data_IF_035806334095
#
_entry.id   IF_035806334095
#
_cell.length_a   1.000
_cell.length_b   1.000
_cell.length_c   1.000
_cell.angle_alpha   90.00
_cell.angle_beta   90.00
_cell.angle_gamma   90.00
#
_symmetry.space_group_name_H-M   'P 1'
#
loop_
_entity.id
_entity.type
_entity.pdbx_description
1 polymer ?
#
# COMPACT_ATOMS: atom_id res chain seq x y z
N UNK A 1 -8.26 -7.87 -3.09
CA UNK A 1 -7.93 -9.48 -2.12
C UNK A 1 -8.38 -10.26 -1.88
N UNK A 2 -9.16 -11.61 -2.05
CA UNK A 2 -10.19 -12.24 -1.27
C UNK A 2 -9.81 -12.62 -0.25
N UNK A 3 -10.39 -12.71 0.94
CA UNK A 3 -10.06 -13.37 2.48
C UNK A 3 -9.30 -14.82 1.90
N UNK A 4 -9.39 -16.00 0.96
CA UNK A 4 -9.22 -16.63 0.79
C UNK A 4 -7.35 -16.16 0.45
N UNK A 5 -6.91 -14.91 -0.34
CA UNK A 5 -5.55 -14.79 -0.22
C UNK A 5 -4.72 -14.28 0.83
N UNK A 6 -5.30 -13.55 1.61
CA UNK A 6 -4.66 -12.80 2.89
C UNK A 6 -4.52 -14.11 3.84
N UNK A 7 -5.12 -15.10 3.98
CA UNK A 7 -5.33 -16.82 4.30
C UNK A 7 -4.18 -17.77 4.15
N UNK A 8 -3.80 -17.40 2.39
CA UNK A 8 -2.92 -18.25 1.84
C UNK A 8 -1.57 -17.26 2.13
N UNK A 9 -1.33 -16.32 2.25
CA UNK A 9 -0.11 -15.35 2.69
C UNK A 9 0.32 -15.56 4.24
N UNK A 10 -0.68 -15.39 5.34
CA UNK A 10 -0.38 -15.46 6.67
C UNK A 10 -0.11 -16.89 6.58
N UNK A 11 -0.52 -17.89 6.24
CA UNK A 11 0.19 -19.15 6.32
C UNK A 11 1.07 -19.76 6.01
N UNK A 12 1.68 -19.29 4.64
CA UNK A 12 3.07 -19.38 4.77
C UNK A 12 4.12 -18.08 5.20
N UNK A 13 3.47 -16.98 5.84
CA UNK A 13 4.95 -16.07 6.55
C UNK A 13 4.62 -16.85 7.80
N UNK A 14 3.89 -17.16 8.10
CA UNK A 14 3.64 -18.16 9.66
C UNK A 14 4.31 -19.90 9.07
N UNK A 15 4.63 -20.15 8.43
CA UNK A 15 5.24 -21.68 7.95
C UNK A 15 6.61 -21.05 7.81
N UNK A 16 6.87 -20.16 7.18
CA UNK A 16 8.71 -20.02 6.78
C UNK A 16 8.95 -19.02 8.49
N UNK A 17 8.34 -18.78 8.68
CA UNK A 17 8.20 -18.20 10.40
C UNK A 17 8.78 -19.23 11.23
N UNK A 18 8.47 -20.11 11.49
CA UNK A 18 8.42 -21.43 12.08
C UNK A 18 9.30 -21.93 11.53
N UNK A 19 9.40 -22.44 10.31
CA UNK A 19 10.93 -23.12 9.57
C UNK A 19 12.26 -22.47 10.12
N UNK A 20 11.81 -20.96 10.25
CA UNK A 20 13.55 -20.48 10.42
C UNK A 20 13.38 -19.94 11.96
N UNK A 21 12.49 -20.32 13.31
CA UNK A 21 12.30 -20.09 14.42
C UNK A 21 13.58 -21.74 14.51
N UNK A 22 13.18 -22.97 14.09
CA UNK A 22 13.54 -23.89 14.22
C UNK A 22 15.05 -24.38 14.03
N UNK A 23 15.28 -23.40 12.67
CA UNK A 23 16.96 -23.96 12.11
C UNK A 23 18.12 -22.79 13.24
N UNK A 24 17.21 -21.50 13.49
CA UNK A 24 18.45 -20.83 14.36
C UNK A 24 17.94 -21.16 15.80
N UNK A 25 17.52 -21.70 16.13
CA UNK A 25 17.70 -22.52 17.62
C UNK A 25 18.41 -23.79 17.90
N UNK A 26 18.48 -24.81 16.60
CA UNK A 26 19.08 -25.33 16.09
C UNK A 26 21.11 -25.33 16.39
N UNK A 27 21.12 -24.18 16.05
CA UNK A 27 22.65 -23.31 15.98
C UNK A 27 23.01 -23.26 17.73
N UNK A 28 21.86 -22.43 17.80
CA UNK A 28 22.43 -21.75 19.84
C UNK A 28 22.38 -23.03 20.68
N UNK A 29 21.72 -24.12 20.28
CA UNK A 29 21.98 -25.28 21.58
C UNK A 29 23.00 -26.10 21.22
N UNK A 30 23.95 -26.41 20.66
CA UNK A 30 24.64 -27.47 20.13
C UNK A 30 25.97 -27.73 21.26
N UNK A 31 25.62 -26.75 21.89
CA UNK A 31 26.95 -27.05 23.46
C UNK A 31 26.43 -26.63 24.34
N UNK A 32 25.66 -26.74 24.81
CA UNK A 32 24.99 -27.20 26.38
C UNK A 32 24.91 -28.42 26.72
N UNK A 33 25.08 -28.53 28.29
CA UNK A 33 25.13 -29.70 29.05
C UNK A 33 23.66 -30.60 29.33
N UNK A 34 22.48 -29.98 28.59
CA UNK A 34 21.40 -30.35 29.01
C UNK A 34 20.62 -31.17 27.44
N UNK A 35 21.37 -32.28 27.98
CA UNK A 35 21.36 -33.27 26.21
C UNK A 35 19.61 -33.74 26.00
N UNK A 36 19.05 -34.03 27.61
CA UNK A 36 17.27 -34.70 26.96
C UNK A 36 16.46 -33.72 27.34
N UNK A 37 16.48 -32.14 27.41
CA UNK A 37 15.89 -31.41 27.04
C UNK A 37 16.35 -31.17 25.61
N UNK A 38 17.31 -31.18 24.92
CA UNK A 38 17.16 -31.14 23.35
C UNK A 38 17.18 -31.79 22.48
N UNK A 39 16.76 -33.22 22.94
CA UNK A 39 16.09 -33.96 22.39
C UNK A 39 15.04 -34.06 22.10
N UNK A 40 14.09 -33.59 23.76
CA UNK A 40 12.82 -33.76 23.25
C UNK A 40 12.34 -32.73 22.37
N UNK A 41 12.88 -31.50 22.70
CA UNK A 41 12.53 -30.26 21.40
C UNK A 41 13.26 -30.54 20.13
N UNK A 42 14.22 -31.39 19.51
CA UNK A 42 14.57 -32.12 18.49
C UNK A 42 13.71 -32.64 17.63
N UNK A 43 12.58 -33.75 18.66
CA UNK A 43 11.39 -34.35 18.20
C UNK A 43 10.33 -33.55 17.96
N UNK A 44 10.13 -32.24 18.85
CA UNK A 44 9.11 -31.43 18.14
C UNK A 44 9.44 -30.65 16.75
N UNK A 45 10.67 -30.57 16.75
CA UNK A 45 11.47 -29.68 15.59
C UNK A 45 11.17 -30.98 14.32
N UNK A 46 11.35 -32.11 14.38
CA UNK A 46 10.93 -32.94 13.50
C UNK A 46 9.81 -33.35 12.84
N UNK A 47 9.11 -32.68 14.00
CA UNK A 47 6.96 -33.01 13.81
C UNK A 47 7.04 -31.66 13.05
N UNK A 48 7.58 -29.92 13.61
CA UNK A 48 7.10 -29.11 12.65
C UNK A 48 7.50 -28.96 11.39
N UNK A 49 9.02 -29.90 11.16
CA UNK A 49 9.83 -29.83 9.86
C UNK A 49 8.82 -30.54 8.65
N UNK A 50 7.98 -31.17 9.18
CA UNK A 50 7.59 -32.81 8.60
C UNK A 50 5.79 -31.89 8.37
N UNK A 51 5.59 -30.92 9.23
CA UNK A 51 3.72 -30.38 8.89
C UNK A 51 4.91 -29.41 7.96
N UNK A 52 5.67 -28.53 7.58
CA UNK A 52 6.38 -27.62 6.78
C UNK A 52 6.04 -28.39 5.79
N UNK A 53 6.83 -29.34 5.95
CA UNK A 53 6.96 -30.15 4.11
C UNK A 53 6.09 -30.52 3.73
N UNK A 54 5.05 -31.27 4.54
CA UNK A 54 3.34 -31.46 4.16
C UNK A 54 2.83 -30.71 3.39
N UNK A 55 2.86 -29.20 4.18
CA UNK A 55 2.29 -27.59 3.51
C UNK A 55 3.22 -27.31 1.52
N UNK A 56 4.11 -27.61 1.90
CA UNK A 56 4.82 -27.68 0.82
C UNK A 56 4.32 -28.19 -0.70
N UNK A 57 4.02 -29.72 0.21
CA UNK A 57 3.24 -30.46 -1.02
C UNK A 57 1.61 -30.12 -1.26
N UNK A 58 1.11 -29.33 -0.53
CA UNK A 58 -0.39 -29.10 -0.70
C UNK A 58 -0.30 -27.38 -1.61
N UNK A 59 0.50 -26.91 -1.57
CA UNK A 59 0.80 -25.86 -1.78
C UNK A 59 1.34 -26.25 -3.66
N UNK A 60 2.03 -27.32 -3.81
CA UNK A 60 2.51 -27.82 -5.36
C UNK A 60 1.09 -28.32 -5.12
N UNK A 61 0.12 -29.06 -5.01
CA UNK A 61 -1.11 -29.66 -5.35
C UNK A 61 -2.44 -28.60 -5.64
N UNK A 62 -1.89 -26.96 -4.57
CA UNK A 62 -2.63 -26.02 -5.04
C UNK A 62 -2.74 -25.28 -6.76
N UNK A 63 -1.63 -25.62 -6.85
CA UNK A 63 -0.69 -24.18 -8.25
C UNK A 63 -1.07 -25.35 -9.27
N UNK A 64 -0.82 -26.80 -8.99
CA UNK A 64 -1.39 -27.68 -10.08
C UNK A 64 -2.91 -27.33 -10.47
N UNK A 65 -3.88 -27.11 -9.30
CA UNK A 65 -4.91 -27.05 -9.07
C UNK A 65 -5.39 -26.16 -9.93
N UNK A 66 -4.62 -25.05 -9.84
CA UNK A 66 -5.08 -23.61 -10.09
C UNK A 66 -4.26 -23.57 -11.53
N UNK A 67 -3.56 -24.11 -12.32
CA UNK A 67 -2.84 -24.43 -13.68
C UNK A 67 -4.01 -25.09 -14.65
N UNK A 68 -4.63 -25.93 -13.67
CA UNK A 68 -5.95 -26.96 -14.28
C UNK A 68 -6.73 -25.78 -14.43
N UNK A 69 -7.92 -25.54 -13.46
CA UNK A 69 -8.93 -24.41 -13.47
C UNK A 69 -8.52 -23.06 -14.80
N UNK A 70 -7.34 -22.77 -14.61
CA UNK A 70 -6.91 -21.93 -15.78
C UNK A 70 -7.15 -22.17 -16.83
N UNK A 71 -6.43 -23.28 -17.24
CA UNK A 71 -6.59 -24.10 -18.68
C UNK A 71 -7.76 -24.60 -19.47
N UNK A 72 -8.42 -24.79 -18.29
CA UNK A 72 -10.21 -25.26 -18.62
C UNK A 72 -10.74 -24.02 -18.65
N UNK A 73 -10.95 -22.97 -18.08
CA UNK A 73 -11.42 -21.57 -18.23
C UNK A 73 -10.94 -20.86 -19.21
N UNK A 74 -9.85 -21.29 -20.20
CA UNK A 74 -9.28 -20.65 -20.96
C UNK A 74 -9.71 -21.26 -22.50
N UNK A 75 -10.29 -22.51 -22.25
CA UNK A 75 -10.34 -23.17 -23.25
C UNK A 75 -12.09 -22.88 -23.50
N UNK A 76 -12.95 -23.00 -22.46
CA UNK A 76 -14.59 -22.50 -22.43
C UNK A 76 -14.46 -21.18 -22.83
N UNK A 77 -13.69 -20.15 -22.26
CA UNK A 77 -13.25 -18.80 -22.91
C UNK A 77 -13.65 -18.91 -24.71
N UNK A 78 -12.32 -19.61 -25.30
CA UNK A 78 -12.24 -19.70 -26.59
C UNK A 78 -13.40 -20.22 -26.74
N UNK A 79 -14.11 -21.17 -26.65
CA UNK A 79 -15.44 -22.05 -27.15
C UNK A 79 -16.20 -20.80 -27.25
N UNK A 80 -16.43 -20.01 -26.33
CA UNK A 80 -17.42 -18.68 -26.66
C UNK A 80 -17.17 -18.19 -27.16
N UNK A 81 -16.08 -17.81 -27.39
CA UNK A 81 -16.02 -16.74 -28.26
C UNK A 81 -16.08 -16.59 -29.90
N UNK A 82 -15.79 -18.27 -30.26
CA UNK A 82 -16.21 -18.86 -31.49
C UNK A 82 -17.36 -18.26 -31.64
N UNK A 83 -18.42 -18.90 -30.56
CA UNK A 83 -20.02 -19.51 -30.76
C UNK A 83 -20.61 -18.17 -31.03
N UNK A 84 -19.78 -17.02 -30.38
CA UNK A 84 -20.51 -15.73 -30.60
C UNK A 84 -20.04 -15.03 -31.80
N UNK A 85 -18.87 -15.19 -32.59
CA UNK A 85 -18.49 -14.95 -33.77
C UNK A 85 -19.13 -15.48 -34.56
N UNK A 86 -20.14 -16.69 -34.60
CA UNK A 86 -20.82 -17.70 -35.65
C UNK A 86 -22.27 -17.15 -35.02
N UNK A 87 -22.67 -16.81 -34.13
CA UNK A 87 -23.61 -16.08 -34.17
C UNK A 87 -24.11 -14.53 -35.16
N UNK A 88 -22.72 -13.92 -34.57
CA UNK A 88 -22.87 -12.53 -35.29
C UNK A 88 -22.81 -12.69 -36.72
N UNK A 89 -21.80 -13.71 -37.35
CA UNK A 89 -22.10 -13.99 -38.56
C UNK A 89 -23.77 -14.17 -39.34
N UNK A 90 -24.07 -15.00 -38.37
CA UNK A 90 -25.40 -15.66 -38.69
C UNK A 90 -26.78 -14.53 -38.42
N UNK A 91 -26.39 -13.51 -38.04
CA UNK A 91 -27.53 -12.52 -37.88
C UNK A 91 -27.66 -11.41 -38.64
N UNK A 92 -25.69 -11.34 -39.07
CA UNK A 92 -25.73 -10.34 -40.57
C UNK A 92 -26.20 -10.76 -41.42
N UNK A 93 -26.19 -12.28 -41.56
CA UNK A 93 -26.79 -12.58 -42.67
C UNK A 93 -28.32 -12.75 -42.95
N UNK A 94 -29.16 -13.10 -41.98
CA UNK A 94 -30.13 -12.67 -41.90
C UNK A 94 -30.93 -11.48 -41.86
N UNK A 95 -29.60 -10.29 -41.97
CA UNK A 95 -29.89 -9.18 -41.49
C UNK A 95 -29.83 -8.86 -43.53
N UNK A 96 -29.33 -9.47 -44.01
CA UNK A 96 -29.33 -8.68 -45.12
C UNK A 96 -30.35 -9.56 -46.39
N UNK A 97 -30.53 -10.81 -45.64
CA UNK A 97 -31.89 -11.87 -46.65
C UNK A 97 -33.00 -11.62 -46.21
N UNK A 98 -33.36 -10.47 -45.71
CA UNK A 98 -34.63 -9.89 -45.27
C UNK A 98 -35.86 -11.29 -44.60
N UNK A 99 -34.94 -12.54 -44.60
CA UNK A 99 -35.87 -13.47 -44.46
C UNK A 99 -36.03 -14.12 -42.91
N UNK A 100 -36.04 -13.81 -42.07
CA UNK A 100 -36.37 -13.88 -40.48
C UNK A 100 -37.35 -13.08 -39.93
N UNK A 101 -37.91 -13.50 -38.99
CA UNK A 101 -39.10 -12.49 -38.26
C UNK A 101 -38.52 -11.75 -37.20
N UNK A 102 -38.55 -10.55 -37.08
CA UNK A 102 -37.90 -9.71 -35.71
C UNK A 102 -37.65 -10.02 -34.98
N UNK A 103 -38.91 -11.17 -34.01
CA UNK A 103 -38.61 -11.63 -33.04
C UNK A 103 -37.48 -12.37 -33.06
N UNK A 104 -37.16 -13.81 -33.82
CA UNK A 104 -36.14 -14.42 -34.45
C UNK A 104 -34.82 -13.62 -34.48
N UNK A 105 -34.65 -12.61 -35.11
CA UNK A 105 -33.41 -11.62 -34.71
C UNK A 105 -32.81 -11.11 -33.40
N UNK A 106 -34.32 -10.70 -32.85
CA UNK A 106 -34.12 -10.11 -31.90
C UNK A 106 -33.65 -11.62 -30.84
N UNK A 107 -34.40 -12.79 -30.58
CA UNK A 107 -33.70 -13.38 -29.75
C UNK A 107 -32.00 -13.70 -30.03
N UNK A 108 -31.73 -13.94 -31.48
CA UNK A 108 -30.24 -13.98 -31.45
C UNK A 108 -29.23 -12.70 -31.08
N UNK A 109 -29.86 -11.91 -30.63
CA UNK A 109 -29.17 -10.46 -30.41
C UNK A 109 -29.29 -10.98 -28.65
N UNK A 110 -30.18 -11.17 -28.50
CA UNK A 110 -30.22 -11.38 -27.05
C UNK A 110 -29.29 -12.11 -26.50
N UNK A 111 -29.30 -13.22 -27.07
CA UNK A 111 -28.33 -14.67 -26.49
C UNK A 111 -27.05 -14.32 -27.07
N UNK A 112 -26.90 -13.25 -28.21
CA UNK A 112 -25.11 -12.83 -28.24
C UNK A 112 -24.78 -11.85 -26.83
N UNK A 113 -25.89 -10.75 -26.49
CA UNK A 113 -25.24 -9.69 -25.18
C UNK A 113 -25.25 -10.57 -24.35
N UNK A 114 -26.10 -11.98 -23.87
CA UNK A 114 -25.85 -12.72 -22.92
C UNK A 114 -24.70 -13.21 -22.76
N UNK A 115 -24.24 -14.29 -23.88
CA UNK A 115 -22.63 -14.76 -24.00
C UNK A 115 -21.36 -13.66 -24.34
N UNK A 116 -21.44 -12.53 -24.20
CA UNK A 116 -20.66 -11.34 -24.30
C UNK A 116 -20.12 -11.25 -23.04
N UNK A 117 -21.65 -10.80 -22.31
CA UNK A 117 -21.53 -10.50 -20.58
C UNK A 117 -20.64 -12.04 -19.73
N UNK A 118 -21.45 -12.87 -20.48
CA UNK A 118 -20.73 -14.35 -19.53
C UNK A 118 -18.74 -14.44 -19.87
N UNK A 119 -18.93 -13.86 -21.27
CA UNK A 119 -17.78 -13.83 -21.57
C UNK A 119 -16.57 -12.79 -20.88
N UNK A 120 -16.70 -11.78 -20.80
CA UNK A 120 -16.10 -10.82 -19.94
C UNK A 120 -15.79 -11.26 -18.26
N UNK A 121 -16.86 -12.01 -17.72
CA UNK A 121 -16.39 -12.04 -16.67
C UNK A 121 -15.70 -13.57 -16.59
N UNK A 122 -15.88 -14.44 -17.57
CA UNK A 122 -14.38 -15.34 -17.88
C UNK A 122 -13.24 -14.71 -18.07
N UNK A 123 -13.05 -13.42 -18.87
CA UNK A 123 -11.81 -12.53 -19.12
C UNK A 123 -11.49 -12.41 -17.97
N UNK A 124 -12.01 -11.68 -16.78
CA UNK A 124 -11.89 -11.08 -15.35
C UNK A 124 -11.30 -12.24 -14.62
N UNK A 125 -11.74 -13.59 -14.54
CA UNK A 125 -11.63 -14.60 -13.99
C UNK A 125 -10.15 -15.10 -14.19
N UNK A 126 -10.09 -15.08 -15.63
CA UNK A 126 -8.90 -15.62 -16.37
C UNK A 126 -7.79 -14.61 -15.60
N UNK A 127 -7.95 -13.21 -15.55
CA UNK A 127 -7.10 -12.40 -15.33
C UNK A 127 -6.45 -12.78 -13.29
N UNK A 128 -7.78 -12.82 -12.95
CA UNK A 128 -7.52 -13.19 -11.24
C UNK A 128 -6.75 -14.77 -11.38
N UNK A 129 -7.36 -15.44 -11.81
CA UNK A 129 -6.20 -16.56 -11.52
C UNK A 129 -5.04 -16.57 -12.35
N UNK A 130 -4.69 -15.82 -13.22
CA UNK A 130 -2.94 -15.63 -13.92
C UNK A 130 -2.30 -14.62 -12.65
N UNK A 131 -2.94 -13.83 -12.83
CA UNK A 131 -1.87 -12.98 -11.37
C UNK A 131 -1.66 -13.68 -10.25
N UNK A 132 -2.84 -15.04 -9.70
CA UNK A 132 -2.44 -15.60 -8.88
C UNK A 132 -1.40 -16.83 -8.84
N UNK A 133 -1.39 -17.38 -9.52
CA UNK A 133 -0.75 -18.36 -10.14
C UNK A 133 0.77 -17.53 -10.53
N UNK A 134 0.84 -16.51 -11.13
CA UNK A 134 1.99 -16.30 -11.74
C UNK A 134 2.86 -15.60 -9.83
N UNK A 135 1.76 -15.00 -9.03
CA UNK A 135 2.36 -14.90 -7.89
C UNK A 135 3.14 -15.98 -6.97
N UNK A 136 2.42 -17.15 -7.13
CA UNK A 136 2.73 -18.48 -6.41
C UNK A 136 4.07 -18.77 -7.14
N UNK A 137 4.36 -18.45 -8.61
CA UNK A 137 5.55 -18.91 -9.41
C UNK A 137 6.82 -17.88 -8.90
N UNK A 138 6.36 -17.18 -8.76
CA UNK A 138 7.41 -16.03 -8.49
C UNK A 138 7.88 -16.50 -6.78
N UNK A 139 6.96 -16.72 -5.75
CA UNK A 139 7.47 -16.79 -4.77
C UNK A 139 8.27 -17.97 -4.49
N UNK A 140 7.88 -18.87 -5.72
CA UNK A 140 9.03 -20.24 -5.55
C UNK A 140 10.33 -20.65 -5.89
N UNK A 141 10.56 -19.47 -6.78
CA UNK A 141 11.85 -19.00 -7.58
C UNK A 141 12.96 -18.00 -6.85
N UNK A 142 12.08 -17.21 -5.60
CA UNK A 142 13.00 -17.08 -4.73
C UNK A 142 13.90 -17.95 -3.47
N UNK A 143 15.12 -17.44 -3.34
CA UNK A 143 16.14 -18.30 -2.41
C UNK A 143 15.85 -18.06 -0.98
N UNK A 144 14.81 -19.20 -0.29
CA UNK A 144 13.96 -18.84 0.79
C UNK A 144 15.46 -19.61 1.87
N UNK A 145 15.65 -20.52 1.40
CA UNK A 145 16.60 -21.56 2.29
C UNK A 145 17.93 -20.58 2.89
N UNK A 146 17.82 -19.84 1.99
CA UNK A 146 19.27 -18.69 2.81
C UNK A 146 18.59 -17.70 3.66
N UNK A 147 17.59 -16.98 3.04
CA UNK A 147 16.92 -16.03 3.74
C UNK A 147 16.37 -16.30 4.99
N UNK A 148 15.43 -17.69 5.14
CA UNK A 148 15.02 -18.15 5.93
C UNK A 148 15.89 -18.15 7.78
N UNK A 149 17.22 -18.34 7.79
CA UNK A 149 17.73 -17.70 8.79
C UNK A 149 17.58 -16.12 8.86
N UNK A 150 18.55 -15.41 8.17
CA UNK A 150 18.22 -13.86 7.84
C UNK A 150 16.96 -13.68 8.79
N UNK A 151 15.76 -13.83 8.40
CA UNK A 151 14.40 -13.26 9.03
C UNK A 151 14.05 -13.68 10.10
N UNK A 152 14.69 -15.37 10.45
CA UNK A 152 14.81 -15.36 11.93
C UNK A 152 15.39 -14.76 12.91
N UNK A 153 16.65 -14.62 12.16
CA UNK A 153 17.58 -13.56 13.32
C UNK A 153 16.85 -12.09 12.88
N UNK A 154 16.72 -11.83 12.49
CA UNK A 154 15.94 -10.55 12.60
C UNK A 154 14.79 -10.89 13.43
N UNK A 155 13.08 -11.58 12.98
CA UNK A 155 12.59 -11.46 14.09
C UNK A 155 12.44 -11.49 15.45
N UNK A 156 13.65 -12.57 15.62
CA UNK A 156 14.10 -12.63 17.44
C UNK A 156 14.94 -11.30 17.66
N UNK A 157 15.84 -10.53 16.67
CA UNK A 157 16.22 -9.16 17.40
C UNK A 157 15.26 -7.83 17.29
N UNK A 158 13.83 -8.26 16.85
CA UNK A 158 12.92 -7.33 17.32
C UNK A 158 12.44 -7.78 18.54
N UNK A 159 12.19 -9.11 18.33
CA UNK A 159 11.21 -9.61 19.53
C UNK A 159 11.81 -9.57 21.06
N UNK A 160 13.56 -9.87 20.86
CA UNK A 160 14.24 -9.79 22.29
C UNK A 160 14.41 -8.49 22.86
N UNK A 161 14.75 -8.79 23.93
CA UNK A 161 15.31 -7.83 25.21
C UNK A 161 16.14 -6.87 24.85
N UNK A 162 16.59 -6.49 23.67
CA UNK A 162 17.16 -5.57 23.34
C UNK A 162 16.81 -4.06 23.03
N UNK A 163 15.13 -4.21 22.91
CA UNK A 163 14.13 -3.71 22.39
C UNK A 163 14.95 -1.81 23.47
N UNK A 164 14.94 -0.34 22.58
CA UNK A 164 15.03 0.50 23.75
C UNK A 164 13.70 0.49 24.87
N UNK A 165 13.80 0.69 25.74
CA UNK A 165 12.90 0.98 26.92
C UNK A 165 12.77 2.66 27.02
N UNK A 166 11.47 3.08 27.29
CA UNK A 166 11.13 4.01 27.28
C UNK A 166 10.72 4.24 29.10
N UNK A 167 10.71 5.08 29.51
CA UNK A 167 10.73 5.56 31.14
C UNK A 167 9.14 6.66 31.13
N UNK A 168 7.84 5.85 31.17
CA UNK A 168 6.58 6.87 31.47
C UNK A 168 6.50 7.55 32.96
N UNK A 169 6.58 8.52 32.80
CA UNK A 169 6.57 9.42 34.44
C UNK A 169 4.98 9.93 34.05
N UNK A 170 4.35 9.43 35.31
CA UNK A 170 3.08 10.00 35.22
C UNK A 170 2.96 10.67 36.62
N UNK A 171 2.21 11.99 36.77
CA UNK A 171 2.18 12.91 38.10
C UNK A 171 0.80 13.01 38.75
N UNK A 172 1.24 12.42 40.09
CA UNK A 172 -0.28 12.55 40.65
C UNK A 172 -0.41 13.64 41.76
N UNK A 173 -0.61 13.91 42.33
CA UNK A 173 -1.11 14.94 43.18
C UNK A 173 -1.93 14.24 44.88
N UNK A 174 -0.93 14.56 45.64
CA UNK A 174 -1.69 13.76 46.69
C UNK A 174 -2.56 14.66 47.51
N UNK A 175 -4.16 13.77 47.42
CA UNK A 175 -4.78 15.01 47.52
C UNK A 175 -5.03 15.36 49.28
N UNK A 176 -4.26 14.89 50.06
CA UNK A 176 -4.08 15.04 51.37
C UNK A 176 -2.94 16.09 51.87
N UNK A 177 -1.83 15.92 51.18
CA UNK A 177 -0.61 16.97 51.28
C UNK A 177 -0.58 17.95 49.80
N UNK A 178 -0.76 17.77 48.91
CA UNK A 178 -0.85 18.87 47.87
C UNK A 178 0.38 18.15 47.10
N UNK A 179 0.95 17.41 47.39
CA UNK A 179 2.59 17.02 46.95
C UNK A 179 2.21 16.34 45.93
N UNK A 180 3.33 16.81 44.79
CA UNK A 180 3.36 16.09 43.10
C UNK A 180 4.01 14.86 43.73
N UNK A 181 3.77 13.90 43.41
CA UNK A 181 4.03 12.17 43.31
C UNK A 181 4.62 11.87 42.11
N UNK A 182 5.54 11.68 41.67
CA UNK A 182 6.15 11.63 40.39
C UNK A 182 5.99 9.51 40.18
N UNK A 183 5.46 8.93 39.48
CA UNK A 183 6.10 7.21 39.11
C UNK A 183 6.23 7.12 38.11
N UNK A 184 7.42 6.77 37.51
CA UNK A 184 8.41 6.23 36.85
C UNK A 184 8.01 4.30 36.58
N UNK A 185 7.57 4.43 34.89
CA UNK A 185 7.52 3.01 34.85
C UNK A 185 8.24 2.63 33.48
N UNK A 186 9.05 1.67 33.80
CA UNK A 186 10.09 1.00 32.15
C UNK A 186 9.33 0.33 31.89
N UNK A 187 9.27 0.75 29.79
CA UNK A 187 7.73 0.01 29.21
C UNK A 187 8.85 -0.49 28.08
N UNK A 188 8.60 -1.71 27.97
CA UNK A 188 9.82 -2.17 26.69
C UNK A 188 8.91 -1.15 25.42
N UNK A 189 9.55 -0.43 24.36
CA UNK A 189 8.94 0.31 23.05
C UNK A 189 8.00 -0.88 22.13
N UNK A 190 7.13 -0.89 21.35
CA UNK A 190 6.36 -0.95 20.31
C UNK A 190 7.42 -0.68 18.96
N UNK A 191 7.34 -2.51 18.73
CA UNK A 191 7.94 -1.97 17.14
C UNK A 191 7.28 -2.82 15.99
N UNK A 192 6.76 -2.35 14.90
CA UNK A 192 6.04 -2.98 14.20
C UNK A 192 6.48 -2.46 12.96
N UNK A 193 6.70 -3.48 12.06
CA UNK A 193 6.89 -3.55 10.49
C UNK A 193 6.32 -4.38 9.54
N UNK A 194 6.15 -3.84 8.23
CA UNK A 194 5.87 -4.54 7.00
C UNK A 194 6.67 -4.26 5.86
N UNK A 195 6.99 -5.22 5.94
CA UNK A 195 8.23 -5.39 3.96
C UNK A 195 6.94 -6.19 3.28
N UNK A 196 6.83 -5.81 1.92
CA UNK A 196 6.04 -6.18 0.51
C UNK A 196 7.24 -6.18 -0.38
N UNK A 197 7.67 -7.63 -1.16
CA UNK A 197 8.48 -7.40 -2.46
C UNK A 197 7.14 -7.01 -3.07
N UNK A 198 7.59 -6.29 -4.39
CA UNK A 198 6.37 -5.31 -5.12
C UNK A 198 6.11 -6.13 -6.31
N UNK A 199 7.33 -7.03 -6.83
CA UNK A 199 7.19 -7.93 -7.89
C UNK A 199 6.48 -9.42 -7.60
N UNK A 200 6.55 -9.66 -6.76
CA UNK A 200 6.44 -11.12 -6.25
C UNK A 200 5.21 -11.41 -5.09
N UNK A 201 4.59 -9.95 -4.52
CA UNK A 201 3.88 -10.00 -3.51
C UNK A 201 4.10 -10.57 -2.46
N UNK A 202 5.09 -10.81 -1.82
CA UNK A 202 5.64 -11.62 -0.82
C UNK A 202 5.93 -11.01 0.45
N UNK A 203 5.55 -11.23 1.55
CA UNK A 203 5.42 -9.89 3.23
C UNK A 203 6.47 -10.97 3.76
N UNK A 204 7.10 -10.24 4.37
CA UNK A 204 7.66 -10.02 5.91
C UNK A 204 6.89 -9.36 6.95
N UNK A 205 6.70 -9.33 8.30
CA UNK A 205 6.13 -8.66 8.96
C UNK A 205 5.89 -8.70 10.41
N UNK A 206 6.20 -7.91 11.43
CA UNK A 206 6.57 -8.21 12.95
C UNK A 206 5.47 -7.13 13.39
N UNK A 207 4.29 -7.50 14.44
CA UNK A 207 3.57 -6.80 14.98
C UNK A 207 2.97 -6.01 14.34
N UNK A 208 2.62 -5.85 12.68
CA UNK A 208 2.36 -5.03 11.46
C UNK A 208 0.76 -4.71 11.98
N UNK A 209 -0.10 -5.55 12.45
CA UNK A 209 -1.48 -5.50 12.78
C UNK A 209 -1.63 -4.02 14.13
N UNK A 210 -0.64 -3.88 14.78
CA UNK A 210 -0.51 -2.94 16.56
C UNK A 210 -1.12 -1.27 15.47
N UNK A 211 -2.60 -0.95 15.95
CA UNK A 211 -2.40 0.83 15.92
C UNK A 211 -1.72 1.44 16.54
N UNK A 212 -1.67 2.31 16.01
CA UNK A 212 -0.84 3.61 16.61
C UNK A 212 -1.13 5.14 15.81
N UNK A 213 -0.53 5.77 16.78
CA UNK A 213 -0.77 6.73 16.25
C UNK A 213 0.21 7.91 15.49
N UNK A 214 -0.27 7.40 13.96
CA UNK A 214 0.60 7.92 12.49
C UNK A 214 1.43 9.20 12.36
N UNK A 215 1.09 10.05 13.27
CA UNK A 215 1.86 11.14 13.50
C UNK A 215 1.99 12.01 12.24
N UNK A 216 3.16 12.57 11.58
CA UNK A 216 2.97 12.91 10.06
C UNK A 216 2.72 11.51 8.66
N UNK A 217 3.10 10.39 9.38
CA UNK A 217 2.86 9.36 8.32
C UNK A 217 1.63 9.38 7.41
N UNK A 218 0.48 10.47 8.43
CA UNK A 218 -0.83 10.43 7.92
C UNK A 218 -0.90 11.26 6.16
N UNK A 219 0.13 12.06 6.31
CA UNK A 219 0.26 13.11 5.09
C UNK A 219 0.35 12.49 3.69
N UNK A 220 1.03 10.99 3.86
CA UNK A 220 0.94 10.68 2.05
C UNK A 220 -0.57 10.16 2.01
N UNK A 221 -0.91 9.40 2.53
CA UNK A 221 -2.49 8.83 2.37
C UNK A 221 -3.31 9.38 2.20
N UNK A 222 -3.12 10.50 3.07
CA UNK A 222 -3.99 11.25 2.42
C UNK A 222 -4.37 12.55 1.59
N UNK A 223 -2.98 12.82 1.26
CA UNK A 223 -2.79 13.46 0.18
C UNK A 223 -2.80 12.37 -0.93
N UNK A 224 -2.48 11.11 -1.25
CA UNK A 224 -2.68 10.20 -2.40
C UNK A 224 -4.08 10.07 -2.44
N UNK A 225 -5.23 10.46 -1.61
CA UNK A 225 -6.74 9.83 -1.73
C UNK A 225 -7.22 11.38 -2.26
N UNK A 226 -6.41 12.40 -1.97
CA UNK A 226 -6.91 13.54 -2.50
C UNK A 226 -6.50 13.69 -3.93
N UNK A 227 -4.93 13.94 -4.23
CA UNK A 227 -4.65 13.49 -5.63
C UNK A 227 -5.33 12.71 -6.27
N UNK A 228 -6.10 11.38 -5.73
CA UNK A 228 -6.37 10.14 -6.91
C UNK A 228 -7.92 10.68 -7.07
N UNK A 229 -8.33 11.24 -6.00
CA UNK A 229 -9.80 11.86 -6.52
C UNK A 229 -10.03 13.34 -7.15
N UNK A 230 -8.98 13.77 -7.04
CA UNK A 230 -8.99 15.09 -8.28
C UNK A 230 -8.63 14.60 -9.49
N UNK A 231 -7.28 13.85 -9.90
CA UNK A 231 -7.66 12.83 -11.14
C UNK A 231 -8.13 12.34 -11.62
N UNK A 232 -9.38 11.75 -10.88
CA UNK A 232 -10.25 10.93 -11.28
C UNK A 232 -11.41 11.73 -11.84
N UNK A 233 -11.28 12.89 -10.74
CA UNK A 233 -12.58 14.09 -11.27
C UNK A 233 -11.95 14.29 -13.34
N UNK A 234 -10.79 15.41 -12.88
CA UNK A 234 -10.37 15.65 -14.04
C UNK A 234 -10.49 14.82 -15.31
N UNK A 235 -10.43 13.36 -14.49
CA UNK A 235 -10.38 12.42 -16.46
C UNK A 235 -12.05 12.21 -16.58
N UNK A 236 -12.56 12.15 -15.77
CA UNK A 236 -14.08 12.11 -16.25
C UNK A 236 -14.85 13.71 -16.52
N UNK A 237 -14.22 14.32 -16.49
CA UNK A 237 -14.64 15.71 -16.97
C UNK A 237 -13.96 15.65 -18.32
N UNK A 238 -13.30 15.55 -18.44
CA UNK A 238 -12.53 15.57 -20.16
C UNK A 238 -12.99 14.12 -20.98
N UNK A 239 -13.39 13.28 -20.37
CA UNK A 239 -14.14 12.31 -21.27
C UNK A 239 -15.33 11.77 -21.08
N UNK A 240 -16.36 12.36 -20.70
CA UNK A 240 -17.70 12.13 -20.51
C UNK A 240 -18.51 13.59 -20.30
N UNK A 241 -19.69 13.07 -20.80
CA UNK A 241 -21.01 14.64 -20.44
C UNK A 241 -21.48 14.11 -18.83
N UNK A 242 -22.42 15.26 -18.92
CA UNK A 242 -23.29 15.30 -17.32
C UNK A 242 -23.81 14.14 -17.75
N UNK A 243 -24.19 13.17 -18.34
CA UNK A 243 -25.16 11.70 -18.12
C UNK A 243 -24.07 10.96 -18.37
N UNK A 244 -22.67 11.21 -18.87
CA UNK A 244 -22.06 9.70 -18.00
C UNK A 244 -21.85 9.07 -19.61
N UNK A 245 -22.02 10.15 -20.64
CA UNK A 245 -21.73 9.38 -22.14
C UNK A 245 -20.25 9.72 -22.72
N UNK A 246 -19.45 9.10 -23.38
CA UNK A 246 -18.01 9.45 -23.50
C UNK A 246 -18.62 10.54 -24.63
N UNK A 247 -17.93 11.17 -24.59
CA UNK A 247 -17.16 12.61 -25.92
C UNK A 247 -16.40 12.06 -27.27
N UNK A 248 -17.52 12.28 -28.12
CA UNK A 248 -16.69 12.01 -29.47
C UNK A 248 -16.68 13.37 -30.35
N UNK A 249 -15.49 13.39 -31.09
CA UNK A 249 -15.18 14.90 -32.14
C UNK A 249 -16.11 14.37 -33.25
N UNK A 250 -16.30 15.04 -34.35
CA UNK A 250 -17.24 14.76 -35.54
C UNK A 250 -16.85 13.63 -36.01
N UNK A 251 -15.94 13.06 -36.21
CA UNK A 251 -15.10 12.18 -36.65
C UNK A 251 -15.63 10.88 -35.99
N UNK A 252 -16.21 11.15 -34.62
CA UNK A 252 -16.20 9.73 -33.84
C UNK A 252 -15.41 8.98 -32.95
N UNK A 253 -14.18 9.77 -32.95
CA UNK A 253 -12.85 9.54 -32.18
C UNK A 253 -13.34 10.51 -31.00
N UNK A 254 -13.00 9.23 -29.79
CA UNK A 254 -12.97 9.96 -28.35
C UNK A 254 -12.24 11.70 -28.34
N UNK A 255 -13.05 12.18 -27.80
CA UNK A 255 -12.18 13.68 -27.04
C UNK A 255 -11.42 13.88 -26.65
N UNK A 256 -10.05 14.08 -27.21
CA UNK A 256 -9.24 14.14 -26.42
C UNK A 256 -8.06 15.55 -26.47
N UNK A 257 -8.46 16.26 -27.20
CA UNK A 257 -7.53 17.27 -27.55
C UNK A 257 -8.46 18.36 -28.32
N UNK A 258 -9.01 19.76 -28.09
CA UNK A 258 -9.71 20.41 -28.67
C UNK A 258 -10.82 21.34 -28.41
N UNK A 259 -11.43 21.51 -28.97
CA UNK A 259 -12.41 22.12 -28.88
C UNK A 259 -13.86 22.03 -27.95
N UNK A 260 -13.07 20.66 -26.83
CA UNK A 260 -13.95 20.90 -25.45
C UNK A 260 -14.68 21.26 -24.81
N UNK A 261 -15.91 21.35 -24.19
CA UNK A 261 -16.96 21.99 -23.81
C UNK A 261 -16.71 22.34 -22.12
N UNK A 262 -15.99 21.14 -21.64
CA UNK A 262 -15.07 21.76 -20.35
C UNK A 262 -13.76 22.14 -20.11
N UNK A 263 -13.14 22.49 -21.17
CA UNK A 263 -11.14 23.54 -21.25
C UNK A 263 -11.87 25.16 -21.62
N UNK A 264 -11.19 26.11 -20.92
CA UNK A 264 -11.03 27.56 -21.53
C UNK A 264 -10.12 27.25 -23.07
N UNK A 265 -10.46 28.84 -23.46
CA UNK A 265 -9.22 29.03 -24.55
C UNK A 265 -7.96 29.21 -24.34
N UNK A 266 -7.41 28.29 -23.36
CA UNK A 266 -5.41 27.75 -22.86
C UNK A 266 -5.77 26.61 -22.55
N UNK A 267 -6.65 26.01 -23.20
CA UNK A 267 -6.74 24.51 -22.38
C UNK A 267 -6.75 23.90 -21.48
N UNK A 268 -6.92 24.70 -20.10
CA UNK A 268 -7.60 24.36 -18.70
C UNK A 268 -8.49 23.95 -18.47
N UNK A 269 -8.72 23.06 -17.68
CA UNK A 269 -10.31 22.53 -17.16
C UNK A 269 -10.94 23.60 -16.72
N UNK A 270 -12.02 23.86 -16.56
CA UNK A 270 -13.14 24.67 -16.33
C UNK A 270 -13.91 24.25 -15.10
N UNK A 271 -13.96 24.74 -13.87
CA UNK A 271 -13.92 24.23 -12.52
C UNK A 271 -15.63 25.28 -12.41
N UNK A 272 -16.97 24.58 -11.81
CA UNK A 272 -17.95 25.10 -11.67
C UNK A 272 -17.91 25.10 -10.13
N UNK A 273 -19.07 25.99 -10.08
CA UNK A 273 -19.33 26.11 -8.63
C UNK A 273 -20.04 25.32 -8.29
N UNK A 274 -19.32 24.82 -6.95
CA UNK A 274 -18.93 23.42 -6.19
C UNK A 274 -18.12 23.13 -6.28
N UNK A 275 -17.34 22.44 -7.44
CA UNK A 275 -16.47 22.07 -8.16
C UNK A 275 -14.65 22.75 -7.28
N UNK A 276 -14.60 23.99 -6.68
CA UNK A 276 -13.45 24.22 -6.48
C UNK A 276 -12.39 23.40 -5.34
N UNK A 277 -13.14 22.68 -4.80
CA UNK A 277 -12.57 21.44 -4.36
C UNK A 277 -11.21 20.66 -5.19
N UNK A 278 -11.49 20.26 -6.04
CA UNK A 278 -11.26 20.00 -7.27
C UNK A 278 -9.70 20.73 -8.25
N UNK A 279 -9.92 22.19 -8.22
CA UNK A 279 -9.27 22.66 -8.62
C UNK A 279 -7.31 23.35 -7.63
N UNK A 280 -6.26 22.40 -8.15
CA UNK A 280 -5.29 22.50 -7.31
C UNK A 280 -4.34 23.73 -7.68
N UNK A 281 -4.94 23.89 -8.77
CA UNK A 281 -3.81 25.80 -8.91
C UNK A 281 -4.73 26.97 -8.21
N UNK A 282 -5.42 26.63 -7.57
CA UNK A 282 -6.22 27.78 -6.46
C UNK A 282 -5.14 28.04 -5.84
N UNK A 283 -5.08 29.81 -5.59
CA UNK A 283 -4.31 30.47 -4.64
C UNK A 283 -4.79 30.40 -3.32
N UNK A 284 -3.80 29.74 -2.47
CA UNK A 284 -4.17 30.48 -1.00
C UNK A 284 -3.06 31.66 -0.48
N UNK A 285 -3.51 32.46 0.42
CA UNK A 285 -2.66 33.08 1.07
C UNK A 285 -2.06 33.01 2.20
N UNK A 286 -0.78 33.04 2.93
CA UNK A 286 -0.60 32.90 4.33
C UNK A 286 -0.87 33.81 5.03
N UNK A 287 -1.31 33.78 5.97
CA UNK A 287 -1.49 34.93 6.99
C UNK A 287 -0.97 34.56 8.10
N UNK A 288 -0.45 34.90 8.60
CA UNK A 288 0.63 34.40 9.89
C UNK A 288 -0.34 34.35 11.35
N UNK A 289 -0.94 35.89 11.41
CA UNK A 289 -2.25 36.15 12.34
C UNK A 289 -3.23 34.97 12.67
N UNK A 290 -3.67 34.11 11.49
CA UNK A 290 -4.55 33.14 11.27
C UNK A 290 -4.04 31.90 11.89
N UNK A 291 -2.63 32.04 11.34
CA UNK A 291 -1.61 30.50 11.85
C UNK A 291 -2.21 29.84 12.99
N UNK A 292 -2.89 28.87 13.09
CA UNK A 292 -3.38 27.79 14.13
C UNK A 292 -2.60 26.93 14.36
N UNK A 293 -1.22 26.02 13.48
CA UNK A 293 -0.66 24.92 13.72
C UNK A 293 0.70 25.38 13.76
N UNK A 294 1.21 24.94 14.56
CA UNK A 294 2.86 24.99 14.87
C UNK A 294 3.69 23.65 14.47
N UNK A 295 4.97 23.64 14.53
CA UNK A 295 5.67 22.54 14.31
C UNK A 295 5.92 22.33 12.92
N UNK A 296 5.95 20.74 12.39
CA UNK A 296 7.58 20.87 11.10
C UNK A 296 6.84 22.07 9.90
N UNK A 297 7.72 22.16 9.13
CA UNK A 297 7.48 23.10 8.12
C UNK A 297 8.23 23.97 7.99
N UNK A 298 7.84 24.80 6.79
CA UNK A 298 8.98 26.31 6.65
C UNK A 298 8.07 27.02 6.46
N UNK A 299 6.87 26.92 6.44
CA UNK A 299 5.68 27.97 5.83
C UNK A 299 5.39 29.28 6.80
N UNK A 300 5.32 28.71 8.22
CA UNK A 300 5.60 29.08 9.43
C UNK A 300 6.92 30.50 9.45
N UNK A 301 7.67 30.21 9.00
CA UNK A 301 8.80 30.76 8.63
C UNK A 301 9.03 32.13 7.45
N UNK A 302 7.90 31.97 6.95
CA UNK A 302 7.69 32.72 5.69
C UNK A 302 7.00 34.58 5.52
N UNK A 303 6.95 35.21 4.77
CA UNK A 303 6.24 36.82 4.92
C UNK A 303 5.16 36.42 4.95
N UNK A 304 4.74 37.56 5.77
CA UNK A 304 3.54 37.25 5.44
C UNK A 304 2.46 37.58 4.11
N UNK A 305 1.31 37.53 3.77
CA UNK A 305 0.85 37.75 2.43
C UNK A 305 1.23 36.68 1.73
N UNK A 306 2.67 35.45 1.93
CA UNK A 306 2.71 34.59 0.78
C UNK A 306 1.64 33.94 -0.03
N UNK A 307 2.02 33.57 -1.20
CA UNK A 307 0.67 33.01 -2.08
C UNK A 307 0.97 31.51 -2.44
N UNK A 308 0.74 30.86 -2.30
CA UNK A 308 0.76 29.49 -3.04
C UNK A 308 -0.25 28.67 -3.77
N UNK A 309 -0.13 28.17 -4.84
CA UNK A 309 -0.93 27.40 -5.01
C UNK A 309 -1.49 25.77 -3.72
N UNK A 310 -2.32 25.04 -3.96
CA UNK A 310 -2.62 24.19 -3.49
C UNK A 310 -1.61 22.66 -3.60
N UNK A 311 -1.30 22.58 -5.49
CA UNK A 311 -0.39 21.83 -6.09
C UNK A 311 0.95 22.14 -5.09
N UNK A 312 1.33 23.77 -4.55
CA UNK A 312 2.69 24.01 -3.67
C UNK A 312 2.14 23.40 -2.33
N UNK A 313 1.19 23.52 -1.70
CA UNK A 313 1.09 23.10 -0.31
C UNK A 313 0.82 21.61 -0.41
N UNK A 314 0.89 20.82 -1.63
CA UNK A 314 1.19 19.26 -1.41
C UNK A 314 2.19 19.12 -1.43
N UNK A 315 3.11 19.56 -2.09
CA UNK A 315 4.71 19.73 -2.14
C UNK A 315 5.27 19.85 -0.75
N UNK A 316 4.71 21.16 0.08
CA UNK A 316 5.17 21.51 1.01
C UNK A 316 5.20 20.28 1.84
N UNK A 317 3.70 19.69 1.96
CA UNK A 317 3.58 18.73 3.40
C UNK A 317 4.32 17.82 3.16
N UNK A 318 4.37 16.71 1.87
CA UNK A 318 5.34 15.89 1.50
C UNK A 318 6.65 16.63 1.70
N UNK A 319 7.21 17.17 1.22
CA UNK A 319 8.79 17.27 0.87
C UNK A 319 8.92 17.70 2.44
N UNK A 320 8.55 18.71 2.87
CA UNK A 320 8.99 19.68 4.39
C UNK A 320 7.98 18.88 5.53
N UNK A 321 6.93 17.64 5.22
CA UNK A 321 6.12 17.73 6.37
C UNK A 321 5.64 19.03 6.36
N UNK A 322 5.56 19.73 6.19
CA UNK A 322 4.93 21.22 6.37
C UNK A 322 3.10 21.05 7.29
N UNK A 323 2.74 21.52 8.45
CA UNK A 323 2.01 21.12 9.25
C UNK A 323 0.96 22.32 8.60
N UNK A 324 0.95 23.48 8.27
CA UNK A 324 0.49 24.67 8.23
C UNK A 324 -0.01 24.35 6.44
N UNK A 325 0.74 23.70 5.83
CA UNK A 325 0.01 23.02 4.18
C UNK A 325 -0.46 21.99 4.13
N UNK A 326 -0.37 21.00 5.43
CA UNK A 326 -1.66 20.27 5.43
C UNK A 326 -2.75 20.47 5.99
N UNK A 327 -2.50 21.59 6.87
CA UNK A 327 -3.97 21.74 7.61
C UNK A 327 -4.82 22.57 6.74
N UNK A 328 -4.32 23.16 5.49
CA UNK A 328 -5.05 23.88 4.44
C UNK A 328 -5.60 23.25 3.78
N UNK A 329 -4.53 22.36 3.51
CA UNK A 329 -5.03 21.25 2.35
C UNK A 329 -6.84 20.49 2.91
N UNK A 330 -6.49 19.98 4.27
CA UNK A 330 -7.51 19.40 5.15
C UNK A 330 -8.91 19.92 5.22
N UNK A 331 -8.86 21.49 4.91
CA UNK A 331 -10.20 22.40 4.91
C UNK A 331 -10.16 22.68 3.84
N UNK A 332 -9.83 22.02 2.80
CA UNK A 332 -10.24 22.12 1.45
C UNK A 332 -11.05 20.93 1.18
N UNK A 333 -10.46 19.84 1.57
CA UNK A 333 -10.73 18.80 0.91
C UNK A 333 -11.72 17.71 1.98
N UNK A 334 -11.48 18.12 3.35
CA UNK A 334 -12.21 17.14 3.96
C UNK A 334 -11.85 16.02 4.49
N UNK A 335 -12.46 14.99 5.68
CA UNK A 335 -12.01 13.66 5.66
C UNK A 335 -12.65 12.66 5.03
N UNK A 336 -14.02 12.74 4.57
CA UNK A 336 -15.32 12.35 4.21
C UNK A 336 -14.40 11.09 3.28
N UNK A 337 -13.84 11.41 1.92
CA UNK A 337 -13.11 10.85 0.94
C UNK A 337 -11.90 10.07 1.11
N UNK A 338 -11.21 10.48 2.36
CA UNK A 338 -9.94 9.79 2.86
C UNK A 338 -10.83 8.79 3.31
N UNK A 339 -11.79 8.99 4.59
CA UNK A 339 -12.61 7.76 4.84
C UNK A 339 -13.02 6.94 4.67
N UNK A 340 -13.44 7.73 3.33
CA UNK A 340 -14.15 6.03 2.46
C UNK A 340 -13.25 5.26 1.84
N UNK A 341 -12.29 6.27 1.06
CA UNK A 341 -11.65 5.15 0.48
C UNK A 341 -10.10 4.04 1.84
N UNK A 342 -9.82 4.41 2.02
CA UNK A 342 -9.30 3.81 3.63
C UNK A 342 -10.25 2.90 3.98
N UNK A 343 -11.50 3.24 4.10
CA UNK A 343 -12.55 1.58 4.14
C UNK A 343 -12.25 0.73 3.05
N UNK A 344 -12.63 1.62 1.81
CA UNK A 344 -12.75 0.86 0.55
C UNK A 344 -11.71 -0.13 0.17
N UNK A 345 -10.14 0.53 0.50
CA UNK A 345 -8.98 -0.61 0.83
C UNK A 345 -8.65 -1.31 1.97
N UNK A 346 -9.44 -1.16 2.91
CA UNK A 346 -9.88 -2.17 3.78
C UNK A 346 -8.50 -1.49 5.25
N UNK A 347 -8.81 -0.75 5.12
CA UNK A 347 -7.38 0.33 6.38
C UNK A 347 -8.23 0.15 7.39
N UNK A 348 -7.90 -0.71 8.18
CA UNK A 348 -8.25 -1.18 9.61
C UNK A 348 -7.89 0.20 10.66
N UNK A 349 -7.51 1.47 10.72
CA UNK A 349 -7.00 1.76 11.37
C UNK A 349 -8.16 3.18 11.48
N UNK A 350 -8.76 3.17 10.57
CA UNK A 350 -9.55 4.60 9.91
C UNK A 350 -10.62 4.67 10.50
N UNK A 351 -10.92 3.22 11.14
CA UNK A 351 -12.58 2.92 12.17
C UNK A 351 -11.78 3.56 13.45
N UNK A 352 -10.80 3.79 13.70
CA UNK A 352 -10.15 4.08 15.04
C UNK A 352 -9.67 6.03 15.05
N UNK A 353 -10.07 6.30 14.44
CA UNK A 353 -9.99 8.01 13.55
C UNK A 353 -8.32 7.78 12.71
N UNK A 354 -8.63 9.63 11.75
CA UNK A 354 -7.73 9.27 10.77
C UNK A 354 -6.50 9.58 10.87
N UNK A 355 -6.27 9.64 12.28
CA UNK A 355 -4.61 10.06 12.95
C UNK A 355 -4.04 8.36 12.99
N UNK A 356 -4.78 7.53 12.77
CA UNK A 356 -4.47 6.06 13.25
C UNK A 356 -4.52 4.94 12.25
N UNK A 357 -2.96 4.15 12.04
CA UNK A 357 -2.78 3.61 11.18
C UNK A 357 -2.05 2.35 11.85
N UNK A 358 -1.77 1.22 10.88
CA UNK A 358 -0.77 0.18 11.35
C UNK A 358 0.62 0.17 10.44
N UNK A 359 1.56 -0.40 10.59
CA UNK A 359 2.03 -0.68 9.42
C UNK A 359 1.25 -1.68 8.64
N UNK A 360 0.82 -2.95 8.49
CA UNK A 360 -0.43 -3.19 7.06
C UNK A 360 -1.14 -2.24 6.51
N UNK A 361 -1.82 -0.99 7.55
CA UNK A 361 -2.30 0.22 6.93
C UNK A 361 -1.50 0.49 6.07
N UNK A 362 -0.17 1.36 6.63
CA UNK A 362 0.03 1.72 5.90
C UNK A 362 1.10 1.36 4.35
N UNK A 363 0.78 -0.40 4.36
CA UNK A 363 1.34 -1.30 3.64
C UNK A 363 0.43 -1.34 2.20
N UNK A 364 -0.99 -1.23 2.81
CA UNK A 364 -2.04 -0.91 1.58
C UNK A 364 -2.01 -0.07 0.93
N UNK A 365 -1.41 1.37 1.60
CA UNK A 365 -1.62 2.43 1.04
C UNK A 365 -0.57 2.77 0.07
N UNK A 366 0.89 2.19 0.84
CA UNK A 366 2.03 2.18 -0.03
C UNK A 366 1.64 1.41 -1.15
N UNK A 367 1.18 0.56 -1.59
CA UNK A 367 0.77 -0.48 -2.73
C UNK A 367 0.25 0.02 -3.56
N UNK A 368 -1.50 1.33 -2.90
CA UNK A 368 -1.58 2.74 -4.25
C UNK A 368 -1.37 3.18 -4.74
N UNK A 369 -0.29 3.92 -3.68
CA UNK A 369 0.32 4.92 -3.81
C UNK A 369 1.52 4.61 -5.05
N UNK A 370 2.59 3.68 -5.00
CA UNK A 370 3.14 2.73 -5.75
C UNK A 370 2.44 2.95 -7.01
N UNK A 371 1.50 2.21 -7.89
CA UNK A 371 0.36 2.15 -8.31
C UNK A 371 0.32 3.14 -9.08
N UNK A 372 -0.07 4.33 -8.46
CA UNK A 372 -0.69 5.91 -8.66
C UNK A 372 0.57 6.78 -9.36
N UNK A 373 1.60 6.49 -8.56
CA UNK A 373 2.95 7.16 -8.49
C UNK A 373 3.60 6.44 -10.22
N UNK A 374 3.35 5.37 -10.55
CA UNK A 374 3.80 4.90 -11.64
C UNK A 374 3.00 5.02 -13.27
N UNK A 375 1.71 5.25 -12.95
CA UNK A 375 0.87 5.15 -13.99
C UNK A 375 0.44 6.43 -13.94
N UNK A 376 0.08 7.53 -13.32
CA UNK A 376 -0.53 8.54 -13.30
C UNK A 376 0.61 9.87 -13.44
N UNK A 377 1.17 10.41 -14.90
CA UNK A 377 2.05 11.24 -15.11
C UNK A 377 2.12 12.60 -14.39
N UNK A 378 1.02 12.95 -13.93
CA UNK A 378 0.74 14.65 -13.32
C UNK A 378 1.04 14.57 -11.85
N UNK A 379 -0.21 13.64 -11.07
CA UNK A 379 -0.42 13.84 -9.66
C UNK A 379 0.68 12.75 -9.28
N UNK A 380 1.12 11.90 -9.83
CA UNK A 380 1.67 10.71 -9.38
C UNK A 380 3.44 10.84 -9.14
N UNK A 381 3.09 11.70 -10.61
CA UNK A 381 4.63 11.96 -10.37
C UNK A 381 4.91 13.18 -9.95
N UNK A 382 4.38 13.93 -9.26
CA UNK A 382 4.63 14.94 -8.37
C UNK A 382 4.76 14.54 -7.21
N UNK A 383 3.99 13.41 -6.35
CA UNK A 383 3.87 12.65 -5.32
C UNK A 383 5.76 11.89 -5.05
N UNK A 384 5.76 11.48 -6.45
CA UNK A 384 6.92 10.75 -6.21
C UNK A 384 8.25 11.36 -5.88
N UNK A 385 8.32 12.54 -6.82
CA UNK A 385 9.15 13.29 -6.55
C UNK A 385 9.40 14.30 -5.04
N UNK A 386 8.38 14.31 -4.53
CA UNK A 386 8.13 15.20 -3.34
C UNK A 386 8.19 14.25 -2.15
N UNK A 387 8.46 13.11 -2.05
CA UNK A 387 8.30 11.98 -1.28
C UNK A 387 9.75 11.09 -1.63
N UNK A 388 10.12 11.54 -2.70
CA UNK A 388 12.20 11.37 -2.73
C UNK A 388 12.90 12.14 -2.11
N UNK A 389 12.65 13.45 -2.67
CA UNK A 389 12.88 14.79 -1.86
C UNK A 389 13.35 14.95 -0.42
N UNK A 390 12.01 14.22 -0.22
CA UNK A 390 11.72 14.58 1.93
C UNK A 390 13.38 15.23 2.28
N UNK A 391 13.06 16.08 3.22
CA UNK A 391 14.13 17.01 3.62
C UNK A 391 14.48 16.01 4.90
N UNK A 392 13.77 14.43 5.74
CA UNK A 392 14.63 14.04 6.47
C UNK A 392 14.88 12.49 6.01
N UNK A 393 15.56 12.73 5.38
CA UNK A 393 16.17 10.94 5.13
C UNK A 393 16.57 10.06 6.19
N UNK A 394 16.44 9.86 6.97
CA UNK A 394 17.00 10.13 8.68
C UNK A 394 17.06 7.99 8.84
N UNK A 395 15.45 7.41 8.70
CA UNK A 395 15.16 6.18 9.16
C UNK A 395 15.50 5.05 7.63
N UNK A 396 14.25 4.63 7.24
CA UNK A 396 14.69 3.96 5.85
C UNK A 396 15.61 4.74 4.75
N UNK A 397 15.29 5.80 4.40
CA UNK A 397 16.21 6.18 3.54
C UNK A 397 18.10 5.85 3.70
N UNK A 398 18.35 6.34 4.91
CA UNK A 398 19.90 5.91 5.23
C UNK A 398 19.89 4.68 5.79
N UNK A 399 19.02 3.70 6.00
CA UNK A 399 19.20 1.97 6.16
C UNK A 399 19.53 1.52 4.92
N UNK A 400 18.97 1.98 3.47
CA UNK A 400 18.90 1.67 2.11
C UNK A 400 19.64 1.50 1.19
N UNK A 401 20.51 3.01 1.34
CA UNK A 401 21.76 3.72 0.97
C UNK A 401 22.54 2.76 0.05
N UNK A 402 22.58 2.59 -1.17
CA UNK A 402 22.39 3.97 -2.47
C UNK A 402 20.87 4.24 -2.93
N UNK A 403 20.12 3.13 -2.62
CA UNK A 403 18.98 2.57 -3.01
C UNK A 403 18.35 3.88 -2.96
N UNK A 404 17.13 4.69 -3.82
CA UNK A 404 16.42 5.46 -3.25
C UNK A 404 14.88 5.31 -2.60
N UNK A 405 15.03 6.05 -2.15
CA UNK A 405 13.34 5.79 -1.37
C UNK A 405 12.40 7.25 -1.56
N UNK A 406 10.96 6.77 -2.04
CA UNK A 406 10.30 7.75 -2.09
C UNK A 406 9.41 7.66 -0.92
N UNK A 407 9.65 8.00 0.77
CA UNK A 407 9.24 8.12 1.77
C UNK A 407 8.19 9.33 2.81
N UNK A 408 7.59 9.12 3.64
CA UNK A 408 7.07 9.88 4.47
C UNK A 408 7.42 9.50 5.87
N UNK A 409 8.23 9.93 6.87
CA UNK A 409 8.63 10.02 8.00
C UNK A 409 6.81 10.42 8.73
N UNK A 410 7.13 9.85 10.12
CA UNK A 410 6.09 10.31 10.84
C UNK A 410 6.80 10.45 12.77
N UNK A 411 7.04 11.98 13.14
CA UNK A 411 7.87 12.26 14.41
C UNK A 411 6.62 13.13 15.77
N UNK A 412 6.54 12.27 16.49
CA UNK A 412 5.65 12.84 17.94
C UNK A 412 6.50 12.27 18.90
N UNK A 413 6.52 12.95 20.00
CA UNK A 413 6.84 12.74 20.88
C UNK A 413 6.95 11.37 21.46
N UNK A 414 5.72 10.26 21.41
CA UNK A 414 5.86 8.64 21.71
C UNK A 414 5.70 8.34 19.66
N UNK A 415 6.34 8.39 18.75
CA UNK A 415 6.16 8.13 17.73
C UNK A 415 7.33 8.45 16.59
N UNK A 416 8.19 7.41 16.40
CA UNK A 416 8.80 7.59 15.55
C UNK A 416 9.05 6.50 14.27
N UNK A 417 8.11 7.15 12.81
CA UNK A 417 7.96 6.09 12.03
C UNK A 417 8.54 6.67 11.07
N UNK A 418 8.65 5.57 10.03
CA UNK A 418 8.60 5.95 8.61
C UNK A 418 8.03 5.02 7.70
N UNK A 419 7.57 5.43 6.18
CA UNK A 419 6.97 4.41 5.58
C UNK A 419 7.57 4.56 4.31
N UNK A 420 7.98 4.07 3.05
CA UNK A 420 8.92 4.18 1.76
C UNK A 420 8.37 3.54 0.84
N UNK A 421 8.46 3.60 0.02
CA UNK A 421 8.62 2.69 -1.52
C UNK A 421 10.35 2.96 -1.32
N UNK A 422 11.14 1.30 -1.67
CA UNK A 422 12.35 1.68 -1.94
C UNK A 422 12.31 1.06 -3.63
N UNK A 423 13.07 1.90 -4.53
CA UNK A 423 13.54 1.96 -5.78
C UNK A 423 14.74 1.16 -5.59
N UNK A 424 15.25 -0.03 -5.56
CA UNK A 424 16.30 -0.67 -5.54
C UNK A 424 15.97 -1.56 -7.38
N UNK A 425 16.84 -2.57 -7.92
CA UNK A 425 16.77 -3.49 -9.12
C UNK A 425 15.44 -3.61 -9.05
N UNK A 426 14.86 -4.22 -8.03
CA UNK A 426 13.66 -4.80 -7.39
C UNK A 426 13.16 -4.20 -6.47
N UNK A 427 11.56 -3.52 -6.89
CA UNK A 427 11.25 -2.47 -6.07
C UNK A 427 10.46 -2.97 -4.96
N UNK A 428 10.40 -2.29 -3.76
CA UNK A 428 9.24 -3.11 -2.41
C UNK A 428 9.20 -1.93 -1.20
N UNK A 429 7.95 -2.32 -0.56
CA UNK A 429 7.24 -1.61 0.31
C UNK A 429 7.95 -1.58 1.84
N UNK A 430 8.67 -0.63 2.66
CA UNK A 430 8.97 -0.70 3.92
C UNK A 430 7.84 -0.06 4.87
N UNK A 431 7.47 -0.73 5.85
CA UNK A 431 7.08 0.57 7.16
C UNK A 431 7.80 -0.02 8.08
N UNK A 432 7.83 1.11 8.69
CA UNK A 432 8.44 0.76 10.68
C UNK A 432 7.53 1.90 11.29
N UNK A 433 7.19 1.33 11.91
CA UNK A 433 5.90 1.88 13.38
C UNK A 433 6.79 1.80 14.70
N UNK A 434 7.04 2.79 15.34
CA UNK A 434 7.40 2.33 17.16
C UNK A 434 7.12 3.68 17.98
N UNK A 435 6.95 3.38 19.19
CA UNK A 435 6.31 4.23 20.13
C UNK A 435 7.84 4.59 20.43
N UNK A 436 8.96 5.14 19.86
CA UNK A 436 10.48 5.64 20.52
C UNK A 436 10.63 6.73 20.46
N UNK A 437 11.19 7.26 21.20
CA UNK A 437 11.48 9.15 20.90
C UNK A 437 12.02 9.01 19.86
N UNK A 438 12.14 10.39 18.82
CA UNK A 438 13.19 10.15 18.21
C UNK A 438 14.73 11.45 18.50
N UNK A 439 14.44 11.34 19.80
CA UNK A 439 15.19 12.60 19.80
C UNK A 439 16.56 11.70 20.16
N UNK A 440 16.68 10.53 20.58
CA UNK A 440 17.91 9.68 20.91
C UNK A 440 18.34 8.89 19.73
N UNK A 441 19.51 8.63 20.14
CA UNK A 441 20.81 8.39 19.20
C UNK A 441 20.46 6.53 18.92
N UNK A 442 20.12 6.23 20.23
CA UNK A 442 20.62 4.59 20.07
C UNK A 442 19.06 3.84 19.74
N UNK A 443 18.16 4.99 19.40
CA UNK A 443 17.01 4.51 18.83
C UNK A 443 16.80 4.97 17.43
N UNK A 444 17.19 5.90 16.66
CA UNK A 444 17.64 5.98 15.18
C UNK A 444 18.72 4.74 15.03
N UNK A 445 19.92 4.59 15.59
CA UNK A 445 20.48 3.00 15.18
C UNK A 445 20.10 1.84 14.99
N UNK A 446 18.77 1.13 16.45
CA UNK A 446 17.83 0.56 16.26
C UNK A 446 17.03 0.15 15.07
N UNK A 447 16.50 1.25 14.82
CA UNK A 447 15.70 1.46 14.05
C UNK A 447 16.25 1.18 12.55
N UNK A 448 17.46 1.95 12.34
CA UNK A 448 18.29 1.36 11.02
C UNK A 448 19.00 0.37 10.78
N UNK A 449 19.03 -0.63 11.90
CA UNK A 449 19.61 -1.64 11.94
C UNK A 449 18.47 -3.07 11.42
N UNK A 450 16.99 -2.71 11.85
CA UNK A 450 15.73 -3.18 11.44
C UNK A 450 16.08 -3.08 9.95
N UNK A 451 16.10 -2.17 9.44
CA UNK A 451 15.66 -1.39 7.96
C UNK A 451 16.83 -1.67 7.12
N UNK A 452 18.35 -1.99 7.54
CA UNK A 452 19.19 -3.08 6.67
C UNK A 452 19.19 -4.19 6.55
N UNK A 453 18.91 -4.72 8.01
CA UNK A 453 18.43 -6.01 8.02
C UNK A 453 17.46 -6.54 6.29
N UNK A 454 16.53 -6.15 7.02
CA UNK A 454 15.35 -6.04 5.74
C UNK A 454 15.90 -5.98 4.45
N UNK A 455 16.61 -4.72 3.93
CA UNK A 455 17.34 -4.62 2.86
C UNK A 455 17.63 -5.63 2.20
N UNK A 456 19.07 -6.07 3.46
CA UNK A 456 20.01 -7.44 3.14
C UNK A 456 19.27 -8.56 2.94
N UNK A 457 18.23 -8.79 3.05
CA UNK A 457 17.11 -9.72 2.97
C UNK A 457 16.16 -9.97 1.82
N UNK A 458 16.03 -8.54 1.34
CA UNK A 458 15.60 -8.27 -0.46
C UNK A 458 16.48 -8.67 -1.15
N UNK A 459 17.67 -7.84 -1.30
CA UNK A 459 18.43 -7.99 -2.15
C UNK A 459 19.24 -9.45 -2.19
N UNK A 460 19.08 -10.25 -0.99
CA UNK A 460 19.47 -11.98 -1.46
C UNK A 460 18.45 -12.70 -1.85
N UNK A 461 16.98 -12.43 -1.75
CA UNK A 461 16.07 -13.22 -2.88
C UNK A 461 16.43 -13.24 -3.79
N UNK A 462 16.64 -12.14 -4.55
CA UNK A 462 17.22 -12.32 -6.09
C UNK A 462 18.86 -13.14 -6.37
N UNK A 463 19.56 -12.60 -5.24
CA UNK A 463 20.95 -13.24 -5.53
C UNK A 463 20.76 -15.05 -5.72
N UNK A 464 21.30 -15.23 -6.79
CA UNK A 464 21.49 -16.81 -7.48
C UNK A 464 22.71 -17.75 -6.67
#
# INVERSE_FOLDING_TARGET
MTKKYKIAIAVLSILLAVATALSGWLYVFYESPEELAVRDKAASLDVQLKNAQGTITEFADIMNSLRQQLSDLKADYAEKLEQIDALETKVSILLDEETASDAYQQLLLDEIARMKLESEQDREKIAELSELLSTYENITTLNFGYQAKKISDLLMKVAETNRPVRIKTTEEVDPETGETIVHEETLTSKVSFYYRDIETGYTISYESDNIMYAASLIKAPYIYTMLKTVADFEYNKLHFDADGNPLFDEEGQPLFEGDHPNLDEEGRIVYLEGEEKYDLSRLWTFNKEEMTVEGSGTIQNMEDGTQFSYLELVRYALLYSDNIAFAEIRKMFGYSEYLQMARAMGVRGSSYGYMKLSADDCGIFLSAIYEFMETNETYGALMKEAMIGSNYPVLIPAGVSPAVAAHKYGWDEDSYHDMAIVYDEHPYILVIMTDLDAGSSKEIVYVRDIVRSIHSIHRNFYSK
#
